data_IF_370819158063
#
_entry.id   IF_370819158063
#
_cell.length_a   1.000
_cell.length_b   1.000
_cell.length_c   1.000
_cell.angle_alpha   90.00
_cell.angle_beta   90.00
_cell.angle_gamma   90.00
#
_symmetry.space_group_name_H-M   'P 1'
#
loop_
_entity.id
_entity.type
_entity.pdbx_description
1 polymer ?
#
# COMPACT_ATOMS: atom_id res chain seq x y z
N UNK A 1 45.00 50.65 2.60
CA UNK A 1 44.04 50.32 2.14
C UNK A 1 44.47 49.22 0.78
N UNK A 2 44.87 50.05 0.50
CA UNK A 2 45.32 49.26 -1.36
C UNK A 2 45.87 47.85 -0.74
N UNK A 3 46.57 47.32 -0.34
CA UNK A 3 46.48 45.91 0.37
C UNK A 3 45.35 45.10 0.77
N UNK A 4 44.83 45.41 1.44
CA UNK A 4 43.10 45.11 2.20
C UNK A 4 42.23 44.73 0.81
N UNK A 5 42.53 45.82 -0.32
CA UNK A 5 41.45 46.11 -1.28
C UNK A 5 42.14 44.81 -2.34
N UNK A 6 43.74 44.78 -2.53
CA UNK A 6 44.03 43.23 -3.10
C UNK A 6 43.69 41.66 -2.52
N UNK A 7 43.63 41.46 -0.95
CA UNK A 7 43.44 40.61 -0.61
C UNK A 7 41.68 39.78 -0.78
N UNK A 8 40.54 41.47 -0.35
CA UNK A 8 39.70 40.92 -0.74
C UNK A 8 39.16 40.82 -2.57
N UNK A 9 40.25 41.18 -3.32
CA UNK A 9 39.85 40.78 -5.23
C UNK A 9 40.25 39.16 -5.28
N UNK A 10 41.64 38.94 -4.50
CA UNK A 10 42.03 37.42 -4.69
C UNK A 10 41.09 36.24 -3.88
N UNK A 11 40.83 37.05 -2.66
CA UNK A 11 39.73 35.49 -2.49
C UNK A 11 38.14 36.08 -3.29
N UNK A 12 37.38 37.03 -3.60
CA UNK A 12 36.99 37.03 -4.83
C UNK A 12 37.22 36.24 -5.80
N UNK A 13 38.17 36.38 -6.32
CA UNK A 13 38.43 35.07 -7.25
C UNK A 13 38.34 33.34 -6.97
N UNK A 14 39.26 33.39 -5.76
CA UNK A 14 39.10 32.02 -5.08
C UNK A 14 37.65 31.66 -4.98
N UNK A 15 36.80 32.37 -4.80
CA UNK A 15 35.33 31.43 -4.66
C UNK A 15 34.65 31.53 -5.83
N UNK A 16 35.23 32.49 -6.70
CA UNK A 16 34.71 31.90 -7.90
C UNK A 16 35.57 31.16 -8.44
N UNK A 17 36.37 30.61 -8.44
CA UNK A 17 36.47 29.69 -8.60
C UNK A 17 36.33 28.30 -8.05
N UNK A 18 36.09 28.29 -6.91
CA UNK A 18 35.15 27.19 -6.04
C UNK A 18 33.78 26.86 -6.21
N UNK A 19 33.26 27.57 -6.81
CA UNK A 19 31.61 28.14 -7.15
C UNK A 19 31.58 27.54 -8.89
N UNK A 20 32.67 27.45 -9.46
CA UNK A 20 32.57 27.05 -10.56
C UNK A 20 33.06 25.68 -10.79
N UNK A 21 33.74 25.26 -10.00
CA UNK A 21 33.88 23.66 -9.56
C UNK A 21 33.11 23.13 -9.21
N UNK A 22 32.32 23.74 -7.63
CA UNK A 22 31.04 23.24 -7.25
C UNK A 22 30.02 23.25 -8.77
N UNK A 23 30.05 23.72 -9.45
CA UNK A 23 28.70 23.99 -10.80
C UNK A 23 28.91 22.99 -11.17
N UNK A 24 30.26 22.73 -11.69
CA UNK A 24 30.46 21.48 -12.52
C UNK A 24 30.54 20.48 -12.13
N UNK A 25 30.91 19.93 -11.14
CA UNK A 25 30.55 19.06 -9.97
C UNK A 25 29.16 18.59 -10.04
N UNK A 26 28.18 19.32 -9.82
CA UNK A 26 26.75 19.71 -9.80
C UNK A 26 25.89 19.02 -10.75
N UNK A 27 26.73 19.68 -12.55
CA UNK A 27 26.63 19.60 -13.58
C UNK A 27 26.66 17.98 -14.19
N UNK A 28 27.43 17.36 -13.64
CA UNK A 28 28.09 15.93 -13.94
C UNK A 28 27.23 15.04 -13.06
N UNK A 29 26.71 15.06 -11.89
CA UNK A 29 25.86 14.71 -11.29
C UNK A 29 24.70 14.75 -12.08
N UNK A 30 24.22 15.70 -12.11
CA UNK A 30 22.88 15.79 -13.08
C UNK A 30 22.90 14.86 -14.19
N UNK A 31 24.21 15.10 -15.24
CA UNK A 31 23.76 14.44 -16.27
C UNK A 31 24.35 12.69 -16.16
N UNK A 32 24.58 12.13 -14.86
CA UNK A 32 24.93 11.15 -14.65
C UNK A 32 23.42 10.33 -14.03
N UNK A 33 22.72 11.21 -13.38
CA UNK A 33 21.28 11.23 -13.02
C UNK A 33 20.35 11.22 -14.00
N UNK A 34 20.29 11.69 -15.18
CA UNK A 34 19.85 11.49 -16.51
C UNK A 34 19.84 10.98 -17.68
N UNK A 35 21.51 10.15 -17.69
CA UNK A 35 21.84 9.43 -18.11
C UNK A 35 21.77 7.90 -17.67
N UNK A 36 21.65 7.96 -16.12
CA UNK A 36 20.80 6.82 -15.32
C UNK A 36 19.27 6.25 -15.76
N UNK A 37 18.63 7.74 -15.96
CA UNK A 37 16.85 7.63 -16.06
C UNK A 37 16.85 7.08 -17.44
N UNK A 38 17.53 7.51 -18.43
CA UNK A 38 17.40 7.48 -20.00
C UNK A 38 17.87 5.97 -20.77
N UNK A 39 19.05 5.58 -19.55
CA UNK A 39 19.17 4.33 -19.90
C UNK A 39 18.68 3.19 -18.67
N UNK A 40 17.78 3.33 -18.24
CA UNK A 40 16.88 2.05 -17.58
C UNK A 40 15.35 3.42 -17.00
N UNK A 41 14.52 3.36 -18.08
CA UNK A 41 13.10 4.02 -17.92
C UNK A 41 12.44 3.31 -17.20
N UNK A 42 12.47 3.21 -15.62
CA UNK A 42 11.59 2.05 -15.22
C UNK A 42 12.03 1.53 -13.70
N UNK A 43 12.87 1.70 -13.48
CA UNK A 43 14.22 0.92 -12.40
C UNK A 43 14.22 2.04 -11.45
N UNK A 44 13.22 2.68 -10.86
CA UNK A 44 13.16 3.16 -9.83
C UNK A 44 13.87 2.66 -8.39
N UNK A 45 14.78 2.89 -7.67
CA UNK A 45 14.98 2.61 -6.77
C UNK A 45 14.15 2.35 -5.60
N UNK A 46 13.59 0.78 -5.49
CA UNK A 46 12.84 1.04 -4.09
C UNK A 46 13.11 1.37 -2.61
N UNK A 47 12.15 2.23 -2.51
CA UNK A 47 12.01 3.22 -0.77
C UNK A 47 10.78 2.54 0.03
N UNK A 48 10.38 1.79 -0.78
CA UNK A 48 8.79 1.37 0.22
C UNK A 48 9.08 -0.45 0.97
N UNK A 49 9.03 -0.81 2.50
CA UNK A 49 9.16 0.29 3.20
C UNK A 49 9.88 1.15 3.55
N UNK A 50 10.44 1.86 4.28
CA UNK A 50 12.05 2.69 4.51
C UNK A 50 11.88 1.67 6.27
N UNK A 51 12.25 0.73 6.30
CA UNK A 51 13.04 0.22 7.61
C UNK A 51 14.13 0.17 8.08
N UNK A 52 14.36 0.50 9.25
CA UNK A 52 16.14 0.44 9.62
C UNK A 52 16.94 -0.92 9.09
N UNK A 53 17.92 -0.61 8.72
CA UNK A 53 19.13 -1.42 8.19
C UNK A 53 19.39 -3.12 8.71
N UNK A 54 18.50 -3.32 10.09
CA UNK A 54 18.38 -3.72 11.04
C UNK A 54 17.51 -4.94 10.56
N UNK A 55 16.20 -4.44 10.01
CA UNK A 55 14.65 -5.61 9.25
C UNK A 55 15.60 -6.13 8.40
N UNK A 56 15.30 -7.14 8.11
CA UNK A 56 14.98 -8.51 7.02
C UNK A 56 14.47 -8.30 5.81
N UNK A 57 13.61 -7.00 5.96
CA UNK A 57 12.71 -6.95 4.72
C UNK A 57 13.47 -5.56 3.67
N UNK A 58 14.08 -6.06 2.89
CA UNK A 58 14.30 -4.84 2.11
C UNK A 58 13.66 -4.48 1.45
N UNK A 59 13.51 -2.62 1.15
CA UNK A 59 12.99 -1.71 0.58
C UNK A 59 12.46 -2.54 -0.93
N UNK A 60 11.25 -3.33 -1.02
CA UNK A 60 10.74 -4.22 -1.91
C UNK A 60 9.86 -3.18 -3.64
N UNK A 61 9.84 -1.85 -3.13
CA UNK A 61 8.75 -1.03 -4.19
C UNK A 61 9.10 0.39 -4.05
N UNK A 62 9.27 0.51 -5.38
CA UNK A 62 9.26 2.35 -5.37
C UNK A 62 8.05 2.81 -4.77
N UNK A 63 7.56 3.43 -4.18
CA UNK A 63 6.69 4.29 -3.92
C UNK A 63 6.44 6.03 -3.93
N UNK A 64 6.40 6.52 -4.89
CA UNK A 64 6.19 7.94 -5.05
C UNK A 64 4.72 8.13 -5.27
N UNK A 65 4.57 9.14 -4.52
CA UNK A 65 2.34 9.65 -4.69
C UNK A 65 2.62 10.88 -5.43
N UNK A 66 3.61 11.70 -5.87
CA UNK A 66 3.45 13.02 -6.48
C UNK A 66 3.79 12.33 -7.79
N UNK A 67 4.77 11.64 -7.87
CA UNK A 67 5.21 11.41 -9.57
C UNK A 67 4.13 9.81 -9.98
N UNK A 68 3.62 9.35 -9.33
CA UNK A 68 3.03 7.96 -10.23
C UNK A 68 1.42 8.54 -10.29
N UNK A 69 0.81 9.06 -9.28
CA UNK A 69 -0.92 9.40 -8.94
C UNK A 69 -1.13 10.82 -9.22
N UNK A 70 -2.32 11.07 -10.57
CA UNK A 70 -2.08 12.60 -10.56
C UNK A 70 -2.80 13.35 -8.86
N UNK A 71 -2.36 14.62 -9.21
CA UNK A 71 -2.86 15.32 -7.62
C UNK A 71 -3.82 15.01 -6.99
N UNK A 72 -5.09 15.01 -8.20
CA UNK A 72 -7.03 15.12 -7.95
C UNK A 72 -7.00 13.28 -6.78
N UNK A 73 -6.16 12.31 -7.52
CA UNK A 73 -6.21 11.31 -6.06
C UNK A 73 -5.60 11.01 -5.16
N UNK A 74 -3.99 11.92 -5.35
CA UNK A 74 -2.90 11.58 -4.48
C UNK A 74 -3.71 11.74 -2.52
N UNK A 75 -4.49 12.39 -2.64
CA UNK A 75 -4.93 12.55 -0.98
C UNK A 75 -5.35 10.87 -0.52
N UNK A 76 -6.54 10.35 -1.45
CA UNK A 76 -7.16 9.61 -1.13
C UNK A 76 -6.19 8.16 -1.08
N UNK A 77 -5.28 8.10 -2.21
CA UNK A 77 -4.33 6.92 -2.00
C UNK A 77 -3.40 7.41 -0.91
N UNK A 78 -2.65 8.23 -0.28
CA UNK A 78 -2.16 8.74 0.75
C UNK A 78 -3.00 7.66 2.01
N UNK A 79 -4.30 8.60 2.10
CA UNK A 79 -5.10 8.38 3.14
C UNK A 79 -5.20 7.05 3.01
N UNK A 80 -5.26 6.04 2.33
CA UNK A 80 -5.88 4.22 2.43
C UNK A 80 -4.76 3.58 2.79
N UNK A 81 -3.09 4.21 2.18
CA UNK A 81 -1.66 3.89 2.79
C UNK A 81 -1.73 4.03 4.39
N UNK A 82 -2.06 5.05 4.68
CA UNK A 82 -1.88 5.32 5.85
C UNK A 82 -3.23 4.38 7.15
N UNK A 83 -4.57 4.02 6.11
CA UNK A 83 -5.36 2.85 6.69
C UNK A 83 -4.37 1.57 6.82
N UNK A 84 -3.87 1.13 6.16
CA UNK A 84 -3.37 0.35 6.09
C UNK A 84 -2.37 -0.04 7.15
N UNK A 85 -1.31 1.57 6.98
CA UNK A 85 -0.10 1.34 8.38
C UNK A 85 -0.55 1.02 9.91
N UNK A 86 -2.19 1.94 10.04
CA UNK A 86 -2.97 1.76 11.36
C UNK A 86 -3.59 0.79 11.44
N UNK A 87 -3.94 -0.11 10.28
CA UNK A 87 -4.68 -1.17 10.64
C UNK A 87 -3.40 -2.58 11.31
N UNK A 88 -2.23 -2.33 10.40
CA UNK A 88 -1.32 -3.44 11.02
C UNK A 88 -0.62 -2.97 12.02
N UNK A 89 -0.85 -1.76 12.84
CA UNK A 89 -0.57 -1.03 13.98
C UNK A 89 -1.27 -1.75 14.89
N UNK A 90 -2.87 -1.32 14.96
CA UNK A 90 -3.48 -1.98 15.69
C UNK A 90 -3.69 -3.27 15.83
N UNK A 91 -3.62 -4.53 15.07
CA UNK A 91 -3.44 -5.67 14.91
C UNK A 91 -2.80 -6.25 16.02
N UNK A 92 -1.29 -5.09 15.73
CA UNK A 92 0.40 -5.69 16.47
C UNK A 92 -0.31 -4.94 18.08
N UNK A 93 -0.92 -4.08 17.93
CA UNK A 93 -1.83 -3.85 19.69
C UNK A 93 -2.22 -4.32 20.05
N UNK A 94 -3.38 -4.90 19.20
CA UNK A 94 -4.36 -6.23 19.59
C UNK A 94 -3.37 -7.36 20.52
N UNK A 95 -2.27 -7.85 19.24
CA UNK A 95 -1.97 -8.99 19.79
C UNK A 95 -1.57 -8.53 21.10
N UNK A 96 -0.94 -7.43 21.75
CA UNK A 96 -0.16 -7.43 23.09
C UNK A 96 -1.36 -7.27 24.17
N UNK A 97 -2.48 -6.74 23.79
CA UNK A 97 -3.93 -6.68 24.62
C UNK A 97 -3.88 -8.25 24.78
N UNK A 98 -4.25 -8.72 23.76
CA UNK A 98 -4.40 -10.08 23.88
C UNK A 98 -3.32 -10.78 24.59
N UNK A 99 -2.26 -10.71 24.77
CA UNK A 99 -0.94 -11.27 25.69
C UNK A 99 -1.15 -11.07 27.10
N UNK A 100 -1.77 -9.50 27.17
CA UNK A 100 -1.49 -9.01 28.47
C UNK A 100 -2.64 -9.79 29.07
N UNK A 101 -4.01 -10.06 28.62
CA UNK A 101 -5.06 -10.92 29.29
C UNK A 101 -4.92 -12.45 29.45
N UNK A 102 -3.86 -13.52 28.61
CA UNK A 102 -3.68 -14.57 28.53
C UNK A 102 -2.51 -14.55 30.04
N UNK A 103 -1.83 -13.41 30.10
CA UNK A 103 -1.08 -13.90 31.26
C UNK A 103 -1.95 -13.17 32.38
N UNK A 104 -2.91 -12.95 32.84
CA UNK A 104 -3.92 -12.85 33.91
C UNK A 104 -4.84 -14.05 33.68
N UNK A 105 -5.09 -14.40 33.12
CA UNK A 105 -6.30 -15.73 33.09
C UNK A 105 -5.57 -16.85 31.84
N UNK A 106 -4.89 -18.01 32.04
CA UNK A 106 -4.61 -18.53 30.94
C UNK A 106 -5.78 -19.37 30.03
N UNK A 107 -7.14 -19.29 30.50
CA UNK A 107 -8.15 -19.64 29.52
C UNK A 107 -8.26 -19.11 27.98
N UNK A 108 -7.63 -17.84 27.98
CA UNK A 108 -7.59 -17.19 27.28
C UNK A 108 -6.39 -16.65 25.71
N UNK A 109 -5.95 -17.95 26.26
CA UNK A 109 -4.79 -18.82 25.33
C UNK A 109 -5.53 -18.22 23.92
N UNK A 110 -6.30 -19.02 23.26
CA UNK A 110 -7.33 -18.90 22.16
C UNK A 110 -7.00 -17.48 21.24
N UNK A 111 -7.57 -16.54 22.62
CA UNK A 111 -7.41 -15.66 21.54
C UNK A 111 -6.57 -14.78 21.56
N UNK A 112 -5.12 -15.18 22.45
CA UNK A 112 -3.95 -14.95 22.01
C UNK A 112 -3.42 -15.42 20.49
N UNK A 113 -3.96 -16.75 20.48
CA UNK A 113 -3.27 -17.49 19.47
C UNK A 113 -3.98 -16.57 18.02
N UNK A 114 -5.36 -16.73 17.97
CA UNK A 114 -6.12 -16.09 16.91
C UNK A 114 -5.68 -14.62 16.41
N UNK A 115 -5.35 -14.01 17.42
CA UNK A 115 -4.57 -12.28 17.54
C UNK A 115 -3.17 -12.53 16.62
N UNK A 116 -2.79 -13.50 16.66
CA UNK A 116 -1.53 -13.63 15.96
C UNK A 116 -1.62 -14.05 14.37
N UNK A 117 -2.82 -14.85 14.40
CA UNK A 117 -3.01 -15.48 13.06
C UNK A 117 -3.51 -13.73 12.32
N UNK A 118 -4.45 -13.04 12.71
CA UNK A 118 -4.96 -12.05 12.48
C UNK A 118 -3.68 -11.11 11.92
N UNK A 119 -2.81 -10.77 12.75
CA UNK A 119 -1.60 -9.65 12.45
C UNK A 119 -0.91 -10.48 11.57
N UNK A 120 -0.63 -11.64 10.93
CA UNK A 120 0.06 -12.39 10.19
C UNK A 120 -0.86 -12.55 8.71
N UNK A 121 -2.17 -12.88 9.19
CA UNK A 121 -2.94 -12.75 7.65
C UNK A 121 -3.61 -11.51 7.18
N UNK A 122 -4.07 -10.97 8.15
CA UNK A 122 -4.67 -9.73 7.70
C UNK A 122 -3.21 -8.41 7.44
N UNK A 123 -2.07 -8.49 7.59
CA UNK A 123 -1.12 -7.28 7.57
C UNK A 123 -0.84 -7.73 5.87
N UNK A 124 -0.33 -8.45 5.22
CA UNK A 124 0.04 -8.73 4.01
C UNK A 124 -1.41 -8.49 3.10
N UNK A 125 -2.11 -9.03 3.68
CA UNK A 125 -3.76 -9.09 2.69
C UNK A 125 -3.99 -7.52 2.87
N UNK A 126 -3.78 -7.09 3.92
CA UNK A 126 -4.59 -5.86 3.70
C UNK A 126 -3.69 -4.57 2.38
N UNK A 127 -2.52 -4.78 2.68
CA UNK A 127 -1.59 -4.52 1.14
C UNK A 127 -1.69 -4.43 0.16
N UNK A 128 -1.61 -6.37 -0.32
CA UNK A 128 -1.96 -6.62 -1.63
C UNK A 128 -3.37 -6.39 -1.81
N UNK A 129 -4.56 -6.54 -1.00
CA UNK A 129 -6.02 -7.13 -1.73
C UNK A 129 -6.45 -5.58 -1.84
N UNK A 130 -6.41 -4.64 -0.81
CA UNK A 130 -7.30 -3.40 -1.52
C UNK A 130 -6.03 -2.41 -1.88
N UNK A 131 -5.13 -2.09 -0.74
CA UNK A 131 -4.16 -1.34 -1.25
C UNK A 131 -3.65 -1.22 -3.02
N UNK A 132 -2.94 -2.03 -3.16
CA UNK A 132 -2.45 -2.24 -4.26
C UNK A 132 -3.52 -2.49 -5.98
N UNK A 133 -4.63 -2.85 -5.84
CA UNK A 133 -5.98 -2.56 -6.29
C UNK A 133 -6.22 -1.41 -6.76
N UNK A 134 -6.43 -0.61 -5.42
CA UNK A 134 -6.59 0.78 -5.73
C UNK A 134 -5.37 2.14 -5.94
N UNK A 135 -4.39 1.37 -6.02
CA UNK A 135 -3.26 2.10 -6.70
C UNK A 135 -3.21 2.13 -7.61
N UNK A 136 -3.22 0.62 -8.21
CA UNK A 136 -3.49 0.59 -9.43
C UNK A 136 -4.71 0.95 -10.42
N UNK A 137 -5.60 1.53 -10.07
CA UNK A 137 -7.14 2.07 -10.43
C UNK A 137 -6.72 3.10 -10.60
N UNK A 138 -6.27 3.74 -9.73
CA UNK A 138 -5.54 5.48 -9.39
C UNK A 138 -5.01 5.76 -10.79
N UNK A 139 -3.48 5.01 -10.79
CA UNK A 139 -2.62 4.75 -11.90
C UNK A 139 -3.05 4.69 -13.27
N UNK A 140 -3.69 3.81 -13.39
CA UNK A 140 -3.95 3.46 -14.55
C UNK A 140 -5.62 3.57 -15.19
N UNK A 141 -6.64 4.34 -14.13
CA UNK A 141 -7.85 4.53 -14.34
C UNK A 141 -8.89 3.13 -15.11
N UNK A 142 -8.37 2.32 -14.32
CA UNK A 142 -8.96 0.87 -14.71
C UNK A 142 -9.96 0.54 -13.63
N UNK A 143 -11.39 0.32 -14.85
CA UNK A 143 -11.97 0.21 -13.83
C UNK A 143 -12.23 -1.12 -13.14
N UNK A 144 -11.67 -2.19 -13.61
CA UNK A 144 -12.12 -3.65 -13.38
C UNK A 144 -11.18 -3.73 -12.08
N UNK A 145 -9.91 -2.54 -11.75
CA UNK A 145 -8.82 -2.34 -10.82
C UNK A 145 -10.15 -1.66 -9.74
N UNK A 146 -10.84 -0.82 -9.74
CA UNK A 146 -11.68 -0.10 -9.17
C UNK A 146 -12.95 -1.54 -8.74
N UNK A 147 -13.35 -2.16 -9.31
CA UNK A 147 -14.53 -2.96 -8.47
C UNK A 147 -13.93 -3.88 -7.97
N UNK A 148 -13.07 -4.94 -8.30
CA UNK A 148 -12.19 -5.59 -7.45
C UNK A 148 -11.89 -4.79 -5.87
N UNK A 149 -11.08 -3.97 -5.96
CA UNK A 149 -11.44 -3.14 -4.74
C UNK A 149 -12.18 -2.50 -3.99
N UNK A 150 -13.58 -2.54 -4.50
CA UNK A 150 -14.93 -1.83 -3.70
C UNK A 150 -15.42 -3.40 -3.53
N UNK A 151 -15.11 -4.55 -3.80
CA UNK A 151 -15.59 -5.25 -3.38
C UNK A 151 -14.98 -6.30 -1.71
N UNK A 152 -13.61 -6.47 -2.05
CA UNK A 152 -12.71 -6.44 -0.96
C UNK A 152 -12.72 -5.82 0.24
N UNK A 153 -12.54 -4.34 -0.16
CA UNK A 153 -12.47 -3.04 0.50
C UNK A 153 -13.83 -3.72 0.99
N UNK A 154 -14.88 -3.39 0.77
CA UNK A 154 -16.19 -3.35 1.70
C UNK A 154 -16.20 -4.79 2.48
N UNK A 155 -15.11 -5.49 2.04
CA UNK A 155 -15.41 -6.96 3.35
C UNK A 155 -14.98 -6.58 4.42
N UNK A 156 -13.62 -6.01 4.44
CA UNK A 156 -12.82 -5.47 4.89
C UNK A 156 -13.69 -4.56 5.89
N UNK A 157 -14.19 -3.67 5.46
CA UNK A 157 -15.06 -2.79 6.58
C UNK A 157 -15.71 -3.47 7.39
N UNK A 158 -16.95 -4.46 7.12
CA UNK A 158 -17.53 -5.56 7.72
C UNK A 158 -16.55 -6.14 8.87
N UNK A 159 -15.17 -6.76 8.50
CA UNK A 159 -14.53 -7.38 9.09
C UNK A 159 -13.69 -6.18 10.58
N UNK A 160 -13.63 -4.79 10.12
CA UNK A 160 -13.31 -3.89 10.80
C UNK A 160 -14.18 -3.23 12.04
N UNK A 161 -15.57 -3.95 11.45
CA UNK A 161 -16.88 -3.44 12.20
C UNK A 161 -17.27 -4.59 13.35
N UNK A 162 -16.42 -6.18 12.67
CA UNK A 162 -16.92 -6.89 13.97
C UNK A 162 -15.37 -7.04 14.94
N UNK A 163 -14.38 -6.39 14.11
CA UNK A 163 -12.98 -6.61 15.80
C UNK A 163 -13.49 -6.08 16.18
N UNK A 164 -13.84 -4.26 16.05
CA UNK A 164 -14.59 -3.41 16.94
C UNK A 164 -15.76 -3.55 17.78
N UNK A 165 -16.02 -4.78 17.95
CA UNK A 165 -17.48 -5.23 18.55
C UNK A 165 -16.55 -6.16 19.59
N UNK A 166 -15.74 -7.49 18.95
CA UNK A 166 -15.18 -7.92 19.81
C UNK A 166 -15.49 -8.89 20.44
N UNK A 167 -15.73 -10.06 19.72
CA UNK A 167 -16.64 -11.27 19.69
C UNK A 167 -15.87 -12.07 20.53
N UNK A 168 -15.43 -12.51 21.74
CA UNK A 168 -14.91 -13.10 23.01
C UNK A 168 -14.55 -14.44 22.18
N UNK A 169 -13.34 -14.85 22.21
CA UNK A 169 -13.21 -15.89 21.59
C UNK A 169 -12.03 -15.91 20.23
N UNK A 170 -12.41 -15.01 19.64
CA UNK A 170 -11.76 -14.22 18.63
C UNK A 170 -10.44 -14.14 17.96
N UNK A 171 -10.11 -13.49 19.30
CA UNK A 171 -8.53 -13.00 19.72
C UNK A 171 -9.15 -11.87 18.75
N UNK A 172 -10.14 -10.31 19.21
CA UNK A 172 -9.80 -9.37 18.95
C UNK A 172 -10.58 -8.59 19.86
N UNK A 173 -9.17 -8.21 20.68
CA UNK A 173 -9.79 -7.23 22.23
C UNK A 173 -10.56 -5.87 21.26
N UNK A 174 -11.96 -5.98 21.42
CA UNK A 174 -12.58 -4.70 21.09
C UNK A 174 -13.52 -4.69 22.30
N UNK A 175 -14.73 -3.99 22.08
CA UNK A 175 -15.68 -3.32 23.16
C UNK A 175 -16.22 -4.25 23.96
N UNK A 176 -16.72 -5.39 23.34
CA UNK A 176 -17.16 -6.48 24.45
C UNK A 176 -16.05 -7.36 25.04
N UNK A 177 -15.20 -7.67 24.63
CA UNK A 177 -14.10 -7.86 25.89
C UNK A 177 -13.58 -7.32 26.03
N UNK A 178 -13.28 -6.24 25.80
CA UNK A 178 -12.69 -5.20 26.69
C UNK A 178 -14.06 -4.68 28.36
N UNK A 179 -15.12 -4.97 27.92
CA UNK A 179 -15.85 -4.87 29.05
C UNK A 179 -16.18 -6.22 29.60
N UNK A 180 -16.09 -6.93 29.22
CA UNK A 180 -16.27 -8.68 30.11
C UNK A 180 -14.87 -8.38 31.13
N UNK A 181 -13.46 -7.32 30.82
CA UNK A 181 -12.20 -7.59 31.48
C UNK A 181 -12.37 -6.46 32.59
N UNK A 182 -12.44 -5.13 32.08
CA UNK A 182 -12.58 -4.39 33.25
C UNK A 182 -13.06 -4.30 34.63
N UNK A 183 -14.05 -5.18 34.59
CA UNK A 183 -14.32 -5.30 35.97
C UNK A 183 -13.30 -6.19 36.95
N UNK A 184 -12.87 -6.92 35.96
CA UNK A 184 -11.81 -7.71 37.34
C UNK A 184 -10.14 -7.36 37.21
N UNK A 185 -9.68 -6.85 35.96
CA UNK A 185 -8.50 -5.89 36.14
C UNK A 185 -8.55 -4.67 34.96
N UNK A 186 -8.88 -3.56 35.66
CA UNK A 186 -8.79 -2.40 35.24
C UNK A 186 -7.67 -1.75 34.14
N UNK A 187 -6.43 -2.64 34.57
CA UNK A 187 -5.41 -2.03 33.50
C UNK A 187 -5.01 -3.15 32.36
N UNK A 188 -5.98 -4.19 32.17
CA UNK A 188 -6.17 -5.12 30.84
C UNK A 188 -7.17 -4.22 30.03
N UNK A 189 -8.22 -4.28 30.79
CA UNK A 189 -9.18 -3.53 30.27
C UNK A 189 -9.24 -2.66 30.22
N UNK A 190 -8.25 -1.49 30.23
CA UNK A 190 -7.77 0.03 29.83
C UNK A 190 -7.52 -0.13 28.22
N UNK A 191 -5.99 -1.16 28.34
CA UNK A 191 -5.54 -1.56 27.01
C UNK A 191 -5.95 -2.25 26.37
N UNK A 192 -7.50 -3.33 26.22
CA UNK A 192 -7.98 -3.61 25.20
C UNK A 192 -8.94 -2.46 25.02
N UNK A 193 -9.90 -1.59 25.71
CA UNK A 193 -10.49 -0.70 25.24
C UNK A 193 -9.65 0.62 24.05
N UNK A 194 -8.58 0.59 24.76
CA UNK A 194 -7.60 1.77 23.73
C UNK A 194 -7.36 0.81 22.43
N UNK A 195 -7.46 -0.51 22.56
CA UNK A 195 -7.51 -1.55 21.03
C UNK A 195 -8.77 -1.09 20.71
N UNK A 196 -9.91 -1.15 20.84
CA UNK A 196 -11.43 -1.31 20.24
C UNK A 196 -11.24 -0.16 19.82
N UNK A 197 -11.10 1.47 20.49
CA UNK A 197 -10.68 2.90 19.65
C UNK A 197 -10.07 2.33 18.26
N UNK A 198 -8.51 2.04 18.41
CA UNK A 198 -8.55 2.04 16.96
C UNK A 198 -9.06 0.88 16.32
N UNK A 199 -9.53 -0.13 16.22
CA UNK A 199 -10.33 -0.70 15.56
C UNK A 199 -11.90 0.11 14.73
N UNK A 200 -12.06 1.34 15.86
CA UNK A 200 -13.52 1.73 15.74
C UNK A 200 -13.10 2.88 14.93
N UNK A 201 -11.89 3.78 14.55
CA UNK A 201 -11.25 4.27 14.22
C UNK A 201 -10.96 4.14 12.49
N UNK A 202 -10.00 2.77 12.93
CA UNK A 202 -10.34 1.99 11.08
C UNK A 202 -11.61 1.97 10.34
N UNK A 203 -12.46 1.16 11.42
CA UNK A 203 -13.54 0.85 10.89
C UNK A 203 -14.36 2.53 9.91
N UNK A 204 -14.43 3.60 10.86
CA UNK A 204 -14.91 4.73 10.89
C UNK A 204 -14.00 5.49 9.40
N UNK A 205 -12.97 5.57 9.03
CA UNK A 205 -11.84 5.66 8.17
C UNK A 205 -11.92 4.96 6.98
N UNK A 206 -12.48 3.95 6.96
CA UNK A 206 -12.74 3.12 6.02
C UNK A 206 -13.61 3.41 4.91
N UNK A 207 -14.96 3.45 6.29
CA UNK A 207 -16.11 4.14 5.70
C UNK A 207 -15.95 5.19 4.80
N UNK A 208 -14.98 6.27 5.52
CA UNK A 208 -14.49 7.81 4.89
C UNK A 208 -14.44 7.51 3.53
N UNK A 209 -13.54 6.63 3.50
CA UNK A 209 -12.74 6.40 2.54
C UNK A 209 -12.95 5.97 1.53
N UNK A 210 -13.87 4.75 1.67
CA UNK A 210 -15.25 3.63 0.53
C UNK A 210 -15.83 5.08 0.13
N UNK A 211 -16.34 6.02 0.32
CA UNK A 211 -17.38 7.05 0.19
C UNK A 211 -16.60 8.08 -1.26
N UNK A 212 -14.93 8.38 -0.30
CA UNK A 212 -13.65 8.75 -1.33
C UNK A 212 -13.53 8.50 -2.69
N UNK A 213 -13.38 7.44 -2.30
CA UNK A 213 -13.22 6.55 -3.79
C UNK A 213 -14.05 6.12 -4.38
N UNK A 214 -15.27 6.16 -3.95
CA UNK A 214 -16.84 5.66 -5.11
C UNK A 214 -16.95 7.18 -5.42
N UNK A 215 -16.73 8.01 -4.74
CA UNK A 215 -17.05 9.94 -5.31
C UNK A 215 -16.29 9.83 -6.77
N UNK A 216 -14.72 9.78 -6.19
CA UNK A 216 -13.80 9.56 -7.37
C UNK A 216 -14.02 8.76 -8.68
N UNK A 217 -14.33 7.17 -8.48
CA UNK A 217 -14.88 6.35 -9.31
C UNK A 217 -16.20 6.94 -10.06
N UNK A 218 -17.02 7.76 -9.84
CA UNK A 218 -18.68 8.78 -9.96
C UNK A 218 -17.92 9.77 -11.04
N UNK A 219 -17.08 10.14 -11.21
CA UNK A 219 -16.59 11.42 -11.67
C UNK A 219 -15.60 11.41 -12.44
N UNK A 220 -15.04 9.75 -12.46
CA UNK A 220 -13.98 9.50 -13.78
C UNK A 220 -14.86 8.80 -15.20
N UNK A 221 -16.22 8.86 -15.25
CA UNK A 221 -17.25 8.53 -15.70
C UNK A 221 -16.61 6.38 -16.06
N UNK A 222 -15.96 6.09 -15.08
CA UNK A 222 -16.05 4.50 -14.90
C UNK A 222 -17.69 3.82 -15.07
N UNK A 223 -17.69 2.77 -15.64
CA UNK A 223 -18.58 1.59 -15.60
C UNK A 223 -18.34 0.62 -15.78
N UNK A 224 -19.40 -0.58 -15.58
CA UNK A 224 -19.08 -1.81 -15.76
C UNK A 224 -19.12 -2.50 -16.98
N UNK A 225 -19.47 -1.64 -18.60
CA UNK A 225 -19.57 -1.92 -19.31
C UNK A 225 -18.06 -1.57 -19.67
N UNK A 226 -17.29 -0.25 -19.18
CA UNK A 226 -15.86 -0.24 -19.32
C UNK A 226 -15.17 -0.86 -18.71
N UNK A 227 -15.38 -1.49 -17.56
CA UNK A 227 -14.53 -2.83 -16.95
C UNK A 227 -14.64 -3.95 -18.07
N UNK A 228 -15.63 -4.46 -18.14
CA UNK A 228 -15.77 -5.31 -19.31
C UNK A 228 -15.22 -5.45 -20.86
N UNK A 229 -15.21 -4.09 -21.42
CA UNK A 229 -14.41 -3.58 -22.31
C UNK A 229 -12.82 -3.51 -22.02
N UNK A 230 -12.34 -3.36 -21.16
CA UNK A 230 -10.69 -3.53 -20.07
C UNK A 230 -10.19 -5.14 -20.16
N UNK A 231 -11.42 -5.70 -19.37
CA UNK A 231 -10.78 -7.20 -19.22
C UNK A 231 -10.73 -7.54 -20.60
N UNK A 232 -11.96 -7.73 -21.40
CA UNK A 232 -11.68 -8.04 -22.72
C UNK A 232 -10.29 -7.87 -23.22
N UNK A 233 -10.34 -6.71 -23.74
CA UNK A 233 -9.03 -6.05 -24.41
C UNK A 233 -7.74 -6.47 -23.49
N UNK A 234 -7.86 -7.06 -22.14
CA UNK A 234 -6.69 -7.41 -21.74
C UNK A 234 -6.16 -8.64 -21.81
N UNK A 235 -7.20 -9.46 -21.53
CA UNK A 235 -7.45 -10.64 -22.50
C UNK A 235 -6.75 -10.66 -24.17
N UNK A 236 -7.26 -10.09 -24.50
CA UNK A 236 -6.67 -9.93 -25.94
C UNK A 236 -5.26 -9.38 -26.73
N UNK A 237 -5.00 -8.33 -25.56
CA UNK A 237 -3.79 -7.69 -25.87
C UNK A 237 -2.38 -8.85 -24.73
N UNK A 238 -3.15 -9.98 -24.76
CA UNK A 238 -1.57 -10.73 -23.48
C UNK A 238 -0.98 -11.56 -24.71
N UNK A 239 0.20 -10.87 -25.23
CA UNK A 239 1.11 -11.52 -26.18
C UNK A 239 1.58 -13.12 -25.81
N UNK A 240 0.82 -13.54 -24.51
CA UNK A 240 0.72 -14.96 -24.02
C UNK A 240 -0.47 -15.99 -24.56
N UNK A 241 -1.32 -15.08 -24.42
CA UNK A 241 -2.78 -15.48 -24.94
C UNK A 241 -2.65 -15.49 -26.58
N UNK A 242 -1.93 -14.57 -27.11
CA UNK A 242 -2.13 -14.13 -28.76
C UNK A 242 -1.51 -15.28 -29.44
N UNK A 243 -0.11 -15.79 -28.64
CA UNK A 243 0.79 -16.67 -29.04
C UNK A 243 -0.32 -18.48 -28.73
N UNK A 244 -1.03 -18.35 -27.23
CA UNK A 244 -1.55 -19.54 -27.53
C UNK A 244 -2.50 -19.56 -28.66
N UNK A 245 -3.15 -18.75 -28.66
CA UNK A 245 -4.39 -19.16 -29.74
C UNK A 245 -4.08 -19.12 -30.75
N UNK A 246 -2.68 -18.59 -31.57
CA UNK A 246 -2.26 -18.16 -32.62
C UNK A 246 -1.00 -19.80 -32.31
N UNK A 247 -1.05 -20.31 -31.49
CA UNK A 247 -0.64 -21.97 -31.76
C UNK A 247 -1.35 -22.90 -31.83
N UNK A 248 -2.33 -22.90 -30.95
CA UNK A 248 -3.81 -23.95 -31.06
C UNK A 248 -4.72 -23.46 -32.70
N UNK A 249 -5.04 -22.27 -33.39
CA UNK A 249 -4.81 -22.47 -34.63
C UNK A 249 -4.21 -22.83 -35.30
N UNK A 250 -2.86 -22.69 -35.88
CA UNK A 250 -1.74 -23.64 -35.98
C UNK A 250 -2.19 -25.08 -36.10
N UNK A 251 -1.94 -25.53 -35.07
CA UNK A 251 -2.48 -26.39 -34.57
C UNK A 251 -3.82 -27.38 -35.45
N UNK A 252 -4.67 -26.74 -35.47
CA UNK A 252 -6.22 -26.99 -35.85
C UNK A 252 -6.19 -26.98 -37.44
N UNK A 253 -5.55 -26.07 -38.19
CA UNK A 253 -5.17 -25.81 -39.23
C UNK A 253 -4.19 -27.17 -40.18
N UNK A 254 -3.33 -27.25 -39.20
CA UNK A 254 -2.55 -28.71 -39.88
C UNK A 254 -3.47 -29.94 -39.69
N UNK A 255 -4.42 -30.31 -38.56
CA UNK A 255 -5.37 -30.96 -38.50
C UNK A 255 -6.27 -31.61 -39.31
N UNK A 256 -6.81 -29.67 -39.57
CA UNK A 256 -7.82 -30.50 -40.76
C UNK A 256 -7.33 -30.05 -42.26
N UNK A 257 -6.18 -29.82 -42.39
CA UNK A 257 -5.56 -30.31 -44.31
C UNK A 257 -4.84 -31.81 -44.16
N UNK A 258 -5.05 -32.85 -43.02
CA UNK A 258 -4.71 -33.75 -42.32
C UNK A 258 -5.53 -34.89 -42.85
N UNK A 259 -7.06 -34.13 -42.74
CA UNK A 259 -8.22 -34.76 -42.71
C UNK A 259 -8.67 -34.81 -43.64
N UNK A 260 -8.30 -34.43 -45.10
CA UNK A 260 -8.49 -33.89 -45.91
C UNK A 260 -8.29 -34.81 -47.62
N UNK A 261 -7.33 -35.49 -46.97
CA UNK A 261 -6.10 -36.18 -48.09
C UNK A 261 -6.29 -38.10 -47.80
#
# INVERSE_FOLDING_TARGET
VQEVASVAHSDFLRRQEELERKAAELERREEEINNRNRTQPGIKENNWPPLPRFCPIRPCFYQDFSEEIPPEYQRVCKMMYYLCMMNSLTLFLNVLACLALFTIAPSYGQDFGLSLVWLLLFTPCSFLCWYRPVYKAFRTDSSFSFFFFFFVFFAQVVIFIIQAIGITGWGNSGWLASFSVIGSNKVVGGIMMMVAVLFTLCAILSVILLKMVHGSYRRTGASFQKAQQEFSQGVFSNKNVQNAAATAASTAAQSALHQDN
#
